data_IF_816287455120
#
_entry.id   IF_816287455120
#
_cell.length_a   1.000
_cell.length_b   1.000
_cell.length_c   1.000
_cell.angle_alpha   90.00
_cell.angle_beta   90.00
_cell.angle_gamma   90.00
#
_symmetry.space_group_name_H-M   'P 1'
#
loop_
_entity.id
_entity.type
_entity.pdbx_description
1 polymer ?
#
# COMPACT_ATOMS: atom_id res chain seq x y z
N UNK A 1 -1.97 20.98 1.39
CA UNK A 1 -0.50 21.06 0.91
C UNK A 1 -0.80 20.00 -0.07
N UNK A 2 -1.19 19.97 -1.22
CA UNK A 2 -0.63 19.12 -2.12
C UNK A 2 0.51 18.04 -2.64
N UNK A 3 0.74 17.20 -1.98
CA UNK A 3 2.48 16.82 -1.98
C UNK A 3 2.37 16.13 -3.56
N UNK A 4 3.13 16.74 -4.46
CA UNK A 4 3.85 16.07 -5.41
C UNK A 4 3.81 14.62 -5.60
N UNK A 5 3.59 13.81 -6.28
CA UNK A 5 3.67 12.59 -6.14
C UNK A 5 4.97 11.55 -6.11
N UNK A 6 5.94 12.85 -6.98
CA UNK A 6 7.17 12.45 -7.28
C UNK A 6 8.42 12.28 -5.70
N UNK A 7 7.64 13.22 -5.13
CA UNK A 7 8.45 13.62 -3.79
C UNK A 7 8.33 12.31 -2.99
N UNK A 8 6.77 12.14 -2.86
CA UNK A 8 6.54 10.64 -1.97
C UNK A 8 7.32 9.15 -2.58
N UNK A 9 7.10 9.05 -4.37
CA UNK A 9 7.95 8.30 -4.63
C UNK A 9 9.68 8.26 -4.55
N UNK A 10 10.16 9.41 -4.42
CA UNK A 10 11.35 9.31 -4.15
C UNK A 10 11.48 8.65 -2.71
N UNK A 11 10.65 9.44 -1.73
CA UNK A 11 10.90 8.85 0.03
C UNK A 11 11.17 7.71 -0.01
N UNK A 12 9.56 7.19 -0.46
CA UNK A 12 9.91 5.52 -0.73
C UNK A 12 10.61 4.53 -1.18
N UNK A 13 11.15 5.23 -2.47
CA UNK A 13 12.09 4.60 -2.76
C UNK A 13 13.85 4.61 -2.11
N UNK A 14 14.14 5.79 -1.57
CA UNK A 14 14.85 6.08 -0.61
C UNK A 14 14.67 4.95 0.70
N UNK A 15 13.71 5.14 1.52
CA UNK A 15 13.09 4.22 2.47
C UNK A 15 13.59 2.97 2.06
N UNK A 16 13.01 2.42 1.04
CA UNK A 16 13.48 1.32 0.65
C UNK A 16 14.78 0.98 0.03
N UNK A 17 15.76 1.58 -0.42
CA UNK A 17 16.97 1.76 -0.76
C UNK A 17 18.14 1.42 0.89
N UNK A 18 17.21 2.02 1.45
CA UNK A 18 18.27 2.39 3.41
C UNK A 18 17.89 0.61 3.95
N UNK A 19 16.56 0.37 3.84
CA UNK A 19 16.41 -0.82 4.25
C UNK A 19 16.68 -2.05 3.58
N UNK A 20 17.08 -2.09 2.11
CA UNK A 20 17.51 -2.92 1.21
C UNK A 20 19.08 -3.07 2.17
N UNK A 21 19.80 -2.37 2.11
CA UNK A 21 21.06 -1.77 2.81
C UNK A 21 21.44 -2.72 3.59
N UNK A 22 20.69 -1.79 4.98
CA UNK A 22 20.48 -2.79 6.22
C UNK A 22 20.11 -4.55 6.07
N UNK A 23 19.22 -4.59 5.33
CA UNK A 23 18.95 -5.92 5.46
C UNK A 23 19.89 -6.73 4.78
N UNK A 24 21.20 -6.36 4.17
CA UNK A 24 21.99 -7.00 3.37
C UNK A 24 23.27 -6.56 4.25
N UNK A 25 23.28 -6.13 5.31
CA UNK A 25 24.47 -6.04 6.28
C UNK A 25 24.08 -7.40 7.06
N UNK A 26 22.81 -7.57 7.31
CA UNK A 26 22.80 -8.66 8.45
C UNK A 26 22.33 -10.34 7.53
N UNK A 27 22.15 -9.85 6.40
CA UNK A 27 22.05 -11.14 5.07
C UNK A 27 23.71 -11.96 5.28
N UNK A 28 24.39 -11.20 5.46
CA UNK A 28 25.84 -11.30 5.54
C UNK A 28 26.67 -12.39 6.70
N UNK A 29 25.93 -11.57 7.65
CA UNK A 29 25.65 -11.69 9.08
C UNK A 29 25.03 -13.33 9.57
N UNK A 30 24.49 -13.64 8.68
CA UNK A 30 23.37 -14.73 9.09
C UNK A 30 24.23 -15.92 7.15
N UNK A 31 25.48 -15.57 6.95
CA UNK A 31 26.12 -16.51 6.11
C UNK A 31 25.21 -16.44 4.61
N UNK A 32 24.51 -16.08 4.22
CA UNK A 32 24.29 -15.39 2.89
C UNK A 32 24.85 -14.95 2.23
N UNK A 33 24.98 -14.94 0.77
CA UNK A 33 25.65 -13.99 -0.15
C UNK A 33 25.44 -12.40 -0.30
N UNK A 34 26.66 -11.77 -0.41
CA UNK A 34 26.64 -10.31 -0.03
C UNK A 34 25.91 -10.00 -1.17
N UNK A 35 25.14 -8.77 -1.31
CA UNK A 35 24.27 -7.84 -2.47
C UNK A 35 25.00 -7.63 -3.11
N UNK A 36 25.25 -8.60 -4.53
CA UNK A 36 25.99 -7.50 -5.73
C UNK A 36 24.86 -6.49 -6.52
N UNK A 37 25.68 -5.99 -7.73
CA UNK A 37 25.34 -5.51 -8.03
C UNK A 37 23.88 -5.55 -8.51
N UNK A 38 23.87 -6.66 -9.21
CA UNK A 38 22.55 -7.56 -9.31
C UNK A 38 21.22 -7.37 -8.33
N UNK A 39 21.52 -7.36 -7.37
CA UNK A 39 21.19 -8.00 -5.96
C UNK A 39 20.50 -6.23 -6.16
N UNK A 40 21.24 -5.03 -6.24
CA UNK A 40 20.43 -3.73 -6.43
C UNK A 40 19.80 -3.42 -7.25
N UNK A 41 20.04 -3.75 -8.58
CA UNK A 41 19.52 -3.25 -9.60
C UNK A 41 17.86 -4.57 -9.60
N UNK A 42 18.00 -5.53 -9.31
CA UNK A 42 16.53 -5.87 -9.11
C UNK A 42 15.64 -5.11 -7.90
N UNK A 43 16.20 -4.62 -6.71
CA UNK A 43 15.69 -4.08 -5.82
C UNK A 43 15.19 -2.65 -6.42
N UNK A 44 16.27 -2.16 -7.52
CA UNK A 44 15.63 -1.05 -7.76
C UNK A 44 14.43 -1.22 -9.20
N UNK A 45 14.44 -2.50 -10.15
CA UNK A 45 13.35 -2.85 -10.36
C UNK A 45 12.54 -3.21 -9.99
N UNK A 46 12.02 -3.76 -8.50
CA UNK A 46 10.82 -3.47 -7.67
C UNK A 46 10.36 -2.54 -7.03
N UNK A 47 11.10 -1.83 -7.57
CA UNK A 47 10.77 -0.50 -6.53
C UNK A 47 10.48 0.66 -7.93
N UNK A 48 10.68 0.23 -8.75
CA UNK A 48 10.41 1.76 -9.71
C UNK A 48 8.86 1.68 -9.89
N UNK A 49 8.30 0.66 -10.40
CA UNK A 49 7.12 0.22 -10.86
C UNK A 49 5.36 1.09 -9.42
N UNK A 50 6.50 0.81 -8.29
CA UNK A 50 5.71 1.18 -7.16
C UNK A 50 5.59 3.13 -7.35
N UNK A 51 5.86 3.15 -7.98
CA UNK A 51 5.55 5.04 -8.66
C UNK A 51 4.26 4.70 -9.41
N UNK A 52 4.09 3.92 -10.46
CA UNK A 52 2.73 3.98 -11.13
C UNK A 52 1.63 2.67 -10.36
N UNK A 53 2.12 2.70 -8.72
CA UNK A 53 1.10 1.44 -8.52
C UNK A 53 -0.82 2.02 -8.30
N UNK A 54 -0.74 3.27 -8.54
CA UNK A 54 -2.19 4.27 -8.44
C UNK A 54 -2.78 3.41 -9.44
N UNK A 55 -2.20 3.93 -10.73
CA UNK A 55 -2.84 3.71 -12.12
C UNK A 55 -3.15 2.20 -12.41
N UNK A 56 -1.74 1.00 -12.27
CA UNK A 56 -2.57 -0.37 -12.09
C UNK A 56 -1.99 -1.30 -11.25
N UNK A 57 -2.69 -1.13 -9.99
CA UNK A 57 -2.43 -1.48 -9.00
C UNK A 57 -2.22 -3.22 -9.00
N UNK A 58 -2.87 -3.89 -10.11
CA UNK A 58 -2.86 -5.70 -10.08
C UNK A 58 -1.76 -5.99 -10.77
N UNK A 59 -1.19 -5.02 -11.41
CA UNK A 59 0.08 -5.55 -13.05
C UNK A 59 0.81 -5.21 -12.61
N UNK A 60 1.47 -3.68 -11.65
CA UNK A 60 2.18 -3.48 -10.54
C UNK A 60 2.61 -4.97 -9.46
N UNK A 61 1.57 -5.28 -8.78
CA UNK A 61 1.68 -6.72 -7.72
C UNK A 61 1.83 -7.60 -8.24
N UNK A 62 1.43 -8.12 -9.53
CA UNK A 62 2.51 -8.96 -9.99
C UNK A 62 3.76 -8.70 -11.01
N UNK A 63 3.90 -8.14 -11.06
CA UNK A 63 5.70 -7.61 -11.36
C UNK A 63 6.12 -7.77 -10.43
N UNK A 64 5.95 -7.50 -9.20
CA UNK A 64 6.96 -7.12 -8.62
C UNK A 64 6.86 -8.80 -7.29
N UNK A 65 5.64 -9.90 -7.43
CA UNK A 65 5.90 -10.37 -6.82
C UNK A 65 6.62 -11.31 -7.84
N UNK A 66 6.59 -11.25 -9.26
CA UNK A 66 7.58 -11.95 -10.13
C UNK A 66 9.19 -11.66 -9.87
N UNK A 67 9.18 -10.74 -9.80
CA UNK A 67 10.64 -10.06 -9.98
C UNK A 67 11.04 -10.41 -8.26
N UNK A 68 10.27 -10.55 -7.00
CA UNK A 68 10.67 -11.35 -6.09
C UNK A 68 10.97 -13.02 -6.07
N UNK A 69 10.16 -13.73 -6.81
CA UNK A 69 10.36 -15.11 -6.98
C UNK A 69 12.04 -15.45 -7.81
N UNK A 70 12.02 -14.10 -8.96
CA UNK A 70 13.35 -14.26 -9.64
C UNK A 70 14.33 -14.30 -9.12
N UNK A 71 14.63 -13.31 -7.79
CA UNK A 71 15.56 -12.69 -6.62
C UNK A 71 15.72 -13.84 -5.75
N UNK A 72 14.64 -14.65 -5.55
CA UNK A 72 14.41 -16.07 -4.22
C UNK A 72 15.66 -17.12 -5.10
N UNK A 73 14.90 -17.34 -6.70
CA UNK A 73 15.91 -18.01 -7.46
C UNK A 73 17.13 -18.32 -7.84
N UNK A 74 18.12 -16.73 -7.93
CA UNK A 74 18.80 -16.31 -7.48
C UNK A 74 19.26 -16.58 -6.20
N UNK A 75 19.00 -17.47 -5.54
CA UNK A 75 19.61 -17.52 -3.99
C UNK A 75 19.69 -16.48 -2.78
N UNK A 76 19.52 -15.10 -3.38
CA UNK A 76 19.67 -14.33 -2.83
C UNK A 76 18.72 -14.55 -1.57
N UNK A 77 18.79 -13.54 0.03
CA UNK A 77 18.02 -13.82 0.95
C UNK A 77 16.81 -13.11 0.77
N UNK A 78 15.52 -13.82 0.84
CA UNK A 78 14.21 -13.29 0.32
C UNK A 78 13.80 -12.37 1.16
N UNK A 79 13.78 -11.86 2.64
CA UNK A 79 13.15 -10.53 3.33
C UNK A 79 14.03 -9.19 2.42
N UNK A 80 15.10 -8.97 2.07
CA UNK A 80 15.39 -8.08 1.53
C UNK A 80 14.77 -7.36 0.22
N UNK A 81 14.18 -8.21 -0.39
CA UNK A 81 13.31 -7.90 -1.28
C UNK A 81 11.83 -7.91 -1.58
N UNK A 82 11.56 -7.87 -0.09
CA UNK A 82 9.61 -8.28 -0.18
C UNK A 82 9.19 -7.05 0.02
N UNK A 83 9.64 -5.87 0.60
CA UNK A 83 9.09 -4.59 0.43
C UNK A 83 8.17 -3.89 -0.50
N UNK A 84 8.59 -4.18 -1.42
CA UNK A 84 7.69 -3.71 -3.25
C UNK A 84 6.41 -4.58 -2.92
N UNK A 85 6.77 -6.27 -2.90
CA UNK A 85 5.14 -7.12 -3.23
C UNK A 85 4.54 -6.49 -1.60
N UNK A 86 5.25 -6.33 -0.35
CA UNK A 86 4.29 -6.00 0.85
C UNK A 86 3.80 -4.77 0.47
N UNK A 87 4.05 -3.46 -0.42
CA UNK A 87 3.38 -2.70 -0.56
C UNK A 87 2.63 -2.92 -1.66
N UNK A 88 2.89 -3.65 -2.56
CA UNK A 88 1.82 -3.33 -3.94
C UNK A 88 0.68 -4.30 -3.30
N UNK A 89 0.69 -5.57 -2.33
CA UNK A 89 -0.31 -6.11 -1.68
C UNK A 89 -1.51 -4.69 -0.53
N UNK A 90 -0.68 -3.84 -0.14
CA UNK A 90 -1.08 -3.17 0.63
C UNK A 90 -2.69 -2.32 -0.48
N UNK A 91 -1.83 -1.98 -1.45
CA UNK A 91 -1.82 -0.84 -2.56
C UNK A 91 -3.42 -1.26 -3.01
N UNK A 92 -3.24 -2.96 -3.67
CA UNK A 92 -4.11 -3.31 -4.13
C UNK A 92 -5.43 -3.91 -3.36
N UNK A 93 -5.22 -3.73 -1.85
CA UNK A 93 -5.49 -3.86 -0.76
C UNK A 93 -6.71 -3.24 -0.69
N UNK A 94 -6.18 -1.41 -0.58
CA UNK A 94 -6.22 -0.49 -0.59
C UNK A 94 -7.26 0.08 -1.84
N UNK A 95 -7.46 -0.49 -3.40
CA UNK A 95 -7.57 0.18 -4.37
C UNK A 95 -8.54 -1.08 -5.02
N UNK A 96 -8.50 -1.85 -4.79
CA UNK A 96 -9.05 -2.80 -5.72
C UNK A 96 -10.01 -3.63 -5.16
N UNK A 97 -11.22 -4.43 -5.62
CA UNK A 97 -12.41 -5.55 -5.10
C UNK A 97 -11.59 -6.15 -4.03
N UNK A 98 -12.38 -6.72 -3.13
CA UNK A 98 -11.86 -7.60 -1.82
C UNK A 98 -11.41 -9.24 -2.73
N UNK A 99 -11.82 -9.94 -3.31
CA UNK A 99 -11.61 -10.85 -4.20
C UNK A 99 -9.84 -10.81 -5.40
N UNK A 100 -9.70 -9.94 -5.87
CA UNK A 100 -8.83 -9.92 -6.50
C UNK A 100 -7.45 -9.59 -4.97
N UNK A 101 -7.82 -8.87 -4.04
CA UNK A 101 -7.03 -8.42 -3.09
C UNK A 101 -6.11 -9.28 -2.19
N UNK A 102 -7.64 -10.37 -2.05
CA UNK A 102 -7.25 -11.79 -1.45
C UNK A 102 -6.17 -12.56 -2.02
N UNK A 103 -6.74 -12.84 -3.68
CA UNK A 103 -5.94 -13.37 -4.54
C UNK A 103 -4.61 -12.94 -4.41
N UNK A 104 -4.13 -11.42 -4.50
CA UNK A 104 -2.83 -10.85 -4.40
C UNK A 104 -2.02 -11.37 -3.03
N UNK A 105 -2.80 -11.79 -2.18
CA UNK A 105 -2.36 -11.82 -0.60
C UNK A 105 -1.91 -12.90 -0.28
N UNK A 106 -2.69 -13.99 -0.82
CA UNK A 106 -2.61 -15.52 -0.77
C UNK A 106 -1.14 -15.57 -1.91
N UNK A 107 -1.24 -14.70 -2.93
CA UNK A 107 0.00 -15.44 -4.01
C UNK A 107 1.09 -14.95 -2.88
N UNK A 108 1.64 -13.70 -2.30
CA UNK A 108 2.90 -13.12 -1.53
C UNK A 108 3.03 -14.29 -0.45
N UNK A 109 1.97 -15.21 0.11
CA UNK A 109 2.04 -16.04 1.12
C UNK A 109 2.57 -17.30 0.67
N UNK A 110 1.91 -17.76 -0.52
CA UNK A 110 2.78 -18.41 -1.76
C UNK A 110 4.33 -18.59 -2.06
N UNK A 111 4.45 -17.49 -2.27
CA UNK A 111 6.26 -16.89 -2.38
C UNK A 111 6.63 -16.95 -1.24
N UNK A 112 6.25 -16.97 -0.24
CA UNK A 112 7.37 -16.91 1.47
C UNK A 112 7.28 -18.32 1.54
N UNK A 113 6.42 -18.86 1.40
CA UNK A 113 6.59 -20.51 1.74
C UNK A 113 7.15 -20.99 0.29
N UNK A 114 7.35 -21.03 -0.48
CA UNK A 114 8.66 -20.94 -1.75
C UNK A 114 9.51 -20.58 -1.74
N UNK A 115 10.02 -19.53 -0.71
CA UNK A 115 11.62 -19.03 -0.40
C UNK A 115 11.54 -19.92 0.82
N UNK A 116 11.08 -19.88 1.90
CA UNK A 116 11.29 -21.20 2.94
C UNK A 116 11.43 -22.57 2.19
N UNK A 117 10.76 -23.02 1.22
CA UNK A 117 11.34 -24.43 0.65
C UNK A 117 12.43 -24.59 0.22
N UNK A 118 12.75 -23.23 -0.65
CA UNK A 118 13.86 -23.01 -1.18
C UNK A 118 15.43 -23.20 -0.48
N UNK A 119 15.56 -22.18 0.56
CA UNK A 119 16.05 -21.92 1.30
C UNK A 119 15.90 -22.16 3.04
N UNK A 120 16.35 -23.43 3.07
CA UNK A 120 16.84 -23.78 4.39
C UNK A 120 18.27 -22.69 4.76
N UNK A 121 17.67 -21.63 4.97
CA UNK A 121 19.03 -20.45 5.51
C UNK A 121 19.72 -20.93 6.81
N UNK A 122 20.79 -20.96 7.01
CA UNK A 122 21.33 -21.29 8.39
C UNK A 122 21.03 -20.93 9.59
N UNK A 123 19.71 -21.72 10.61
CA UNK A 123 18.70 -21.49 11.44
C UNK A 123 17.79 -20.91 11.21
N UNK A 124 17.16 -21.48 10.01
CA UNK A 124 15.83 -20.79 9.59
C UNK A 124 14.70 -21.48 10.12
N UNK A 125 13.80 -21.58 11.08
CA UNK A 125 13.16 -22.44 11.30
C UNK A 125 11.87 -22.04 10.54
N UNK A 126 10.97 -23.41 9.70
CA UNK A 126 10.12 -23.20 8.51
C UNK A 126 8.75 -23.08 9.60
N UNK A 127 8.35 -22.96 11.06
CA UNK A 127 7.64 -22.45 11.70
C UNK A 127 7.30 -21.19 11.86
N UNK A 128 8.86 -20.20 11.38
CA UNK A 128 9.20 -18.92 11.65
C UNK A 128 8.88 -18.49 10.20
N UNK A 129 9.17 -19.25 9.48
CA UNK A 129 8.72 -19.40 7.80
C UNK A 129 7.14 -18.81 7.33
N UNK A 130 6.45 -19.69 7.83
CA UNK A 130 5.34 -20.25 8.17
C UNK A 130 4.16 -19.04 8.27
N UNK A 131 4.67 -18.07 9.95
CA UNK A 131 4.43 -17.36 10.75
C UNK A 131 4.25 -15.94 10.04
N UNK A 132 5.67 -15.92 9.12
CA UNK A 132 5.79 -14.86 8.32
C UNK A 132 4.91 -14.33 7.47
N UNK A 133 4.58 -15.87 6.49
CA UNK A 133 3.88 -15.82 5.14
C UNK A 133 2.41 -15.80 5.70
N UNK A 134 2.02 -16.11 6.52
CA UNK A 134 0.73 -16.00 7.02
C UNK A 134 0.39 -14.82 7.76
N UNK A 135 1.18 -14.06 8.54
CA UNK A 135 0.65 -12.57 9.50
C UNK A 135 1.03 -11.35 8.49
N UNK A 136 2.71 -11.64 7.56
CA UNK A 136 2.49 -10.65 6.96
C UNK A 136 1.65 -9.89 5.85
N UNK A 137 1.22 -10.93 4.77
CA UNK A 137 0.25 -10.50 4.06
C UNK A 137 -1.34 -10.51 4.68
N UNK A 138 -1.57 -10.94 5.59
CA UNK A 138 -3.30 -10.77 6.36
C UNK A 138 -2.79 -8.99 6.83
N UNK A 139 -2.00 -8.59 7.74
CA UNK A 139 -1.68 -7.55 8.26
C UNK A 139 -1.92 -6.37 7.39
N UNK A 140 -1.01 -6.83 5.99
CA UNK A 140 -1.04 -5.62 5.03
C UNK A 140 -2.56 -5.44 4.47
N UNK A 141 -2.73 -6.99 3.62
CA UNK A 141 -4.28 -6.71 3.78
C UNK A 141 -5.20 -6.41 4.67
N UNK A 142 -5.15 -6.52 5.64
CA UNK A 142 -6.34 -6.17 6.78
C UNK A 142 -6.05 -4.48 6.62
N UNK A 143 -4.67 -3.48 6.75
CA UNK A 143 -4.22 -2.45 6.58
C UNK A 143 -5.20 -1.56 5.60
N UNK A 144 -4.93 -2.42 4.61
CA UNK A 144 -5.15 -2.07 2.84
C UNK A 144 -6.55 -1.36 2.99
N UNK A 145 -8.27 -2.45 3.90
CA UNK A 145 -8.70 -3.13 3.87
C UNK A 145 -9.16 -1.17 4.74
N UNK A 146 -8.81 -1.32 5.80
CA UNK A 146 -8.91 -0.04 7.01
C UNK A 146 -8.97 1.19 6.30
N UNK A 147 -7.80 1.25 5.12
CA UNK A 147 -7.55 2.53 4.36
C UNK A 147 -8.51 2.80 3.52
N UNK A 148 -9.53 1.73 2.76
CA UNK A 148 -10.24 1.62 1.88
C UNK A 148 -11.44 2.68 3.17
N UNK A 149 -12.06 1.60 3.70
CA UNK A 149 -12.98 2.58 4.76
C UNK A 149 -12.55 3.57 4.88
N UNK A 150 -11.63 4.15 5.50
CA UNK A 150 -11.41 5.19 5.96
C UNK A 150 -11.74 6.78 4.86
N UNK A 151 -11.09 6.22 4.04
CA UNK A 151 -11.17 7.04 3.09
C UNK A 151 -12.86 7.39 2.34
N UNK A 152 -13.56 5.66 1.93
CA UNK A 152 -14.67 6.20 1.85
C UNK A 152 -15.57 6.77 3.20
N UNK A 153 -15.30 6.79 4.28
CA UNK A 153 -15.72 7.39 5.23
C UNK A 153 -15.25 9.34 4.96
N UNK A 154 -14.48 9.37 4.94
CA UNK A 154 -14.35 10.45 4.47
C UNK A 154 -14.81 11.44 3.40
N UNK A 155 -14.88 10.68 2.39
CA UNK A 155 -16.14 11.09 1.30
C UNK A 155 -17.46 10.98 1.42
N UNK A 156 -17.52 10.29 2.34
CA UNK A 156 -19.36 10.17 2.93
C UNK A 156 -19.66 11.59 3.92
N UNK A 157 -18.68 12.06 4.97
CA UNK A 157 -18.58 12.96 5.83
C UNK A 157 -18.68 14.51 5.24
N UNK A 158 -17.65 14.61 4.07
CA UNK A 158 -17.58 15.35 2.60
C UNK A 158 -18.74 15.98 2.12
N UNK A 159 -19.20 15.10 1.93
CA UNK A 159 -21.02 15.09 1.09
C UNK A 159 -21.87 15.42 1.67
N UNK A 160 -21.72 14.72 3.24
CA UNK A 160 -22.73 15.52 4.24
C UNK A 160 -22.20 16.40 4.54
N UNK A 161 -21.11 17.50 4.51
CA UNK A 161 -21.31 18.60 5.25
C UNK A 161 -21.02 19.76 4.12
N UNK A 162 -21.43 19.55 2.72
CA UNK A 162 -21.58 19.94 1.67
C UNK A 162 -22.88 20.27 1.74
N UNK A 163 -23.54 19.18 1.96
CA UNK A 163 -24.94 18.69 1.87
C UNK A 163 -25.45 20.07 2.96
N UNK A 164 -25.02 19.81 4.19
CA UNK A 164 -25.68 20.51 5.44
C UNK A 164 -25.24 22.28 5.03
N UNK A 165 -24.14 22.47 4.79
CA UNK A 165 -23.79 24.02 4.21
C UNK A 165 -24.99 24.48 3.07
N UNK A 166 -25.30 23.26 2.36
CA UNK A 166 -26.32 23.88 1.02
C UNK A 166 -27.48 24.03 1.62
N UNK A 167 -27.91 23.37 2.47
CA UNK A 167 -29.50 23.67 3.32
C UNK A 167 -29.52 24.52 4.15
N UNK A 168 -28.84 24.93 4.86
CA UNK A 168 -28.64 25.99 5.88
C UNK A 168 -28.75 27.53 4.90
N UNK A 169 -27.73 27.39 4.03
CA UNK A 169 -27.92 28.37 3.28
C UNK A 169 -29.16 28.33 2.42
N UNK A 170 -30.02 27.51 1.97
CA UNK A 170 -31.06 27.68 1.59
C UNK A 170 -32.04 27.94 2.68
N UNK A 171 -32.18 27.62 3.98
CA UNK A 171 -33.00 27.99 5.46
C UNK A 171 -32.58 30.03 5.32
N UNK A 172 -31.59 30.19 5.26
CA UNK A 172 -31.41 31.37 5.63
C UNK A 172 -32.10 31.97 3.93
N UNK A 173 -32.00 32.18 3.22
CA UNK A 173 -32.41 32.54 2.46
C UNK A 173 -34.26 32.62 2.30
N UNK A 174 -35.03 31.43 3.19
CA UNK A 174 -36.37 31.46 3.09
C UNK A 174 -36.65 32.71 4.49
N UNK A 175 -35.75 32.24 5.31
CA UNK A 175 -35.77 33.38 6.63
C UNK A 175 -36.31 34.75 6.22
N UNK A 176 -34.59 35.40 4.93
CA UNK A 176 -34.63 36.72 4.56
C UNK A 176 -36.12 36.85 3.60
N UNK A 177 -36.54 36.02 2.75
CA UNK A 177 -37.63 36.35 2.26
C UNK A 177 -38.80 36.39 2.66
N UNK A 178 -38.41 35.76 4.38
CA UNK A 178 -40.14 36.18 4.86
C UNK A 178 -39.89 36.97 5.99
N UNK A 179 -38.81 37.83 6.27
CA UNK A 179 -38.70 38.63 6.59
C UNK A 179 -39.23 40.09 6.10
N UNK A 180 -38.93 40.13 4.67
CA UNK A 180 -38.85 41.42 3.66
C UNK A 180 -40.14 41.13 3.28
N UNK A 181 -41.24 39.74 3.13
CA UNK A 181 -42.37 39.85 3.12
C UNK A 181 -43.11 40.80 4.20
N UNK A 182 -42.60 40.36 5.60
CA UNK A 182 -42.99 41.04 6.62
C UNK A 182 -43.08 42.27 7.05
N UNK A 183 -41.61 42.76 6.57
CA UNK A 183 -41.73 44.88 6.05
C UNK A 183 -42.17 45.41 4.78
N UNK A 184 -42.62 44.37 4.11
CA UNK A 184 -43.70 44.96 2.99
C UNK A 184 -45.09 45.46 3.11
N UNK A 185 -45.02 44.18 4.14
CA UNK A 185 -46.96 43.65 4.31
C UNK A 185 -47.27 45.25 5.47
N UNK A 186 -46.57 45.52 6.68
CA UNK A 186 -46.86 46.11 7.45
C UNK A 186 -46.40 47.95 7.07
N UNK A 187 -45.90 48.09 5.91
CA UNK A 187 -45.77 49.34 5.26
C UNK A 187 -46.80 49.60 4.21
N UNK A 188 -47.78 48.92 3.97
CA UNK A 188 -49.31 49.43 3.52
C UNK A 188 -50.13 49.48 4.17
#
# INVERSE_FOLDING_TARGET
MRIRPSTMDALTALAQTGVAVLLGREAVAQGWPPLDLAAYLLVGLVTVPVAVRTKAPVAVCLFTQLMWVVYITAGYWPVVACFGPMLAVYTVAALCPVRTSAACAALMAAVWVYAGLLGNGPGGSMATVLAQAVVFPAVLWRFGLVARRSAELARQLRRERDERARRHVAEERARIARELHDIVAHHM
#
